data_IF_491170753790
#
_entry.id   IF_491170753790
#
_cell.length_a   1.000
_cell.length_b   1.000
_cell.length_c   1.000
_cell.angle_alpha   90.00
_cell.angle_beta   90.00
_cell.angle_gamma   90.00
#
_symmetry.space_group_name_H-M   'P 1'
#
loop_
_entity.id
_entity.type
_entity.pdbx_description
1 polymer ?
#
# COMPACT_ATOMS: atom_id res chain seq x y z
N UNK A 1 -9.42 16.66 -18.37
CA UNK A 1 -10.72 17.21 -18.07
C UNK A 1 -10.22 17.96 -16.58
N UNK A 2 -9.17 17.37 -15.63
CA UNK A 2 -9.35 18.88 -14.57
C UNK A 2 -8.06 19.72 -15.21
N UNK A 3 -7.31 19.54 -16.35
CA UNK A 3 -6.37 20.52 -16.55
C UNK A 3 -7.55 21.91 -17.15
N UNK A 4 -7.94 21.62 -17.85
CA UNK A 4 -9.43 22.98 -18.55
C UNK A 4 -10.46 23.60 -17.36
N UNK A 5 -10.40 23.02 -16.52
CA UNK A 5 -11.39 23.63 -15.04
C UNK A 5 -10.39 24.18 -14.35
N UNK A 6 -9.18 23.82 -14.21
CA UNK A 6 -8.47 24.56 -13.35
C UNK A 6 -8.07 25.82 -14.11
N UNK A 7 -7.76 25.95 -15.60
CA UNK A 7 -7.62 26.90 -16.05
C UNK A 7 -8.19 28.16 -16.24
N UNK A 8 -9.67 27.82 -16.41
CA UNK A 8 -11.48 28.50 -16.37
C UNK A 8 -10.91 28.92 -15.01
N UNK A 9 -11.36 28.26 -14.54
CA UNK A 9 -11.44 28.75 -12.36
C UNK A 9 -9.96 30.13 -12.30
N UNK A 10 -8.82 29.64 -12.44
CA UNK A 10 -7.53 30.59 -12.68
C UNK A 10 -7.88 31.98 -12.94
N UNK A 11 -8.22 31.66 -14.38
CA UNK A 11 -8.67 32.57 -15.39
C UNK A 11 -9.74 33.69 -14.30
N UNK A 12 -10.93 32.72 -14.41
CA UNK A 12 -11.95 33.45 -13.45
C UNK A 12 -11.31 33.94 -12.15
N UNK A 13 -11.03 33.51 -11.48
CA UNK A 13 -10.38 33.96 -9.88
C UNK A 13 -9.38 35.05 -10.07
N UNK A 14 -8.76 35.80 -10.96
CA UNK A 14 -7.45 36.62 -11.25
C UNK A 14 -8.83 37.55 -11.89
N UNK A 15 -9.74 37.86 -12.64
CA UNK A 15 -10.71 38.52 -13.03
C UNK A 15 -11.48 38.95 -12.07
N UNK A 16 -11.42 38.36 -11.01
CA UNK A 16 -12.82 38.57 -9.85
C UNK A 16 -11.77 38.81 -9.26
N UNK A 17 -10.46 39.39 -9.00
CA UNK A 17 -10.17 39.38 -8.03
C UNK A 17 -9.36 41.24 -8.54
N UNK A 18 -9.35 41.57 -9.90
CA UNK A 18 -8.85 42.23 -10.65
C UNK A 18 -10.33 43.72 -10.24
N UNK A 19 -11.36 43.01 -10.81
CA UNK A 19 -12.37 43.54 -10.42
C UNK A 19 -13.05 44.57 -9.22
N UNK A 20 -12.60 43.27 -8.50
CA UNK A 20 -13.27 43.75 -6.88
C UNK A 20 -11.65 44.11 -5.82
N UNK A 21 -10.96 44.78 -6.27
CA UNK A 21 -9.70 45.62 -5.97
C UNK A 21 -9.94 46.82 -4.88
N UNK A 22 -11.39 47.31 -5.60
CA UNK A 22 -11.14 48.45 -4.00
C UNK A 22 -11.97 47.79 -3.88
N UNK A 23 -12.93 47.00 -3.56
CA UNK A 23 -14.02 46.95 -2.08
C UNK A 23 -12.96 45.81 -1.22
N UNK A 24 -11.89 44.94 -2.09
CA UNK A 24 -11.00 43.73 -0.95
C UNK A 24 -9.85 45.13 -0.62
N UNK A 25 -9.55 46.14 -0.63
CA UNK A 25 -8.56 47.18 -0.36
C UNK A 25 -9.09 48.18 0.78
N UNK A 26 -10.66 48.34 0.50
CA UNK A 26 -11.38 49.12 1.34
C UNK A 26 -11.77 48.25 2.68
N UNK A 27 -12.34 47.21 2.37
CA UNK A 27 -12.15 46.18 3.36
C UNK A 27 -11.01 45.75 4.27
N UNK A 28 -10.00 45.80 4.13
CA UNK A 28 -8.43 45.60 4.74
C UNK A 28 -8.02 46.56 4.81
N UNK A 29 -8.10 47.82 4.39
CA UNK A 29 -8.32 49.32 5.08
C UNK A 29 -9.14 49.57 6.30
N UNK A 30 -10.03 49.68 6.16
CA UNK A 30 -10.98 49.87 7.43
C UNK A 30 -11.07 49.40 8.54
N UNK A 31 -11.11 47.94 8.36
CA UNK A 31 -10.41 47.06 9.47
C UNK A 31 -8.92 47.01 9.73
N UNK A 32 -8.50 47.65 9.08
CA UNK A 32 -6.90 48.43 9.18
C UNK A 32 -6.89 49.80 10.47
N UNK A 33 -7.70 50.49 10.44
CA UNK A 33 -8.19 51.30 10.83
C UNK A 33 -8.84 51.00 12.51
N UNK A 34 -9.38 50.10 12.30
CA UNK A 34 -10.39 49.51 13.65
C UNK A 34 -9.29 48.62 14.37
N UNK A 35 -8.13 48.46 14.36
CA UNK A 35 -6.73 47.83 14.64
C UNK A 35 -6.21 48.28 15.37
N UNK A 36 -6.49 49.28 16.77
CA UNK A 36 -5.73 49.43 17.73
C UNK A 36 -6.35 48.26 18.99
N UNK A 37 -7.68 47.49 18.69
CA UNK A 37 -7.78 46.29 19.72
C UNK A 37 -7.42 44.89 18.52
N UNK A 38 -6.60 44.86 18.17
CA UNK A 38 -6.19 43.97 17.15
C UNK A 38 -4.76 43.22 17.16
N UNK A 39 -3.37 44.56 18.15
CA UNK A 39 -2.55 44.14 17.98
C UNK A 39 -2.23 43.06 18.91
N UNK A 40 -2.91 43.00 19.93
CA UNK A 40 -2.70 41.80 20.89
C UNK A 40 -2.94 40.41 20.10
N UNK A 41 -4.18 40.19 19.69
CA UNK A 41 -4.92 39.05 18.91
C UNK A 41 -3.96 38.81 17.69
N UNK A 42 -3.42 39.53 16.79
CA UNK A 42 -2.16 39.00 16.26
C UNK A 42 -1.17 38.46 16.56
N UNK A 43 -0.83 39.41 17.57
CA UNK A 43 0.70 38.97 18.28
C UNK A 43 0.17 37.27 18.92
N UNK A 44 -0.70 37.19 19.84
CA UNK A 44 -1.09 35.86 20.60
C UNK A 44 -1.10 35.50 19.02
N UNK A 45 -2.04 34.98 18.07
CA UNK A 45 -2.03 34.31 16.91
C UNK A 45 -0.85 33.39 16.66
N UNK A 46 0.14 34.73 16.11
CA UNK A 46 1.16 34.35 15.55
C UNK A 46 2.15 33.45 16.53
N UNK A 47 2.28 34.15 18.41
CA UNK A 47 2.98 33.25 18.81
C UNK A 47 2.19 32.04 18.76
N UNK A 48 0.99 31.44 18.74
CA UNK A 48 0.37 29.97 18.59
C UNK A 48 1.11 29.66 17.56
N UNK A 49 0.96 30.39 16.11
CA UNK A 49 1.07 29.40 14.97
C UNK A 49 2.89 29.22 14.94
N UNK A 50 3.37 30.44 15.88
CA UNK A 50 5.19 29.78 15.76
C UNK A 50 5.22 28.61 16.69
N UNK A 51 4.43 29.05 17.93
CA UNK A 51 4.67 27.91 18.86
C UNK A 51 4.57 26.40 18.48
N UNK A 52 3.67 25.97 17.60
CA UNK A 52 2.63 24.87 17.15
C UNK A 52 3.71 24.75 15.57
N UNK A 53 4.59 25.97 14.94
CA UNK A 53 5.73 25.38 13.81
C UNK A 53 6.72 25.28 14.58
N UNK A 54 6.93 25.24 15.45
CA UNK A 54 8.32 24.97 16.41
C UNK A 54 7.99 23.51 17.24
N UNK A 55 7.16 23.01 17.63
CA UNK A 55 6.49 22.25 18.36
C UNK A 55 6.55 20.90 17.31
N UNK A 56 5.90 21.18 15.96
CA UNK A 56 5.98 20.22 14.40
C UNK A 56 7.61 19.94 14.12
N UNK A 57 8.40 20.79 14.41
CA UNK A 57 9.42 20.30 14.22
C UNK A 57 10.76 20.01 14.82
N UNK A 58 9.87 19.81 16.23
CA UNK A 58 10.82 18.08 17.21
C UNK A 58 9.47 17.06 17.17
N UNK A 59 10.36 16.05 17.39
CA UNK A 59 8.92 14.82 17.40
C UNK A 59 8.67 15.05 18.88
N UNK A 60 7.09 15.82 19.12
CA UNK A 60 6.65 16.02 20.35
C UNK A 60 5.60 15.89 20.03
N UNK A 61 4.97 14.72 20.86
CA UNK A 61 3.64 14.49 21.28
C UNK A 61 3.01 15.69 21.60
N UNK A 62 1.85 15.92 20.63
CA UNK A 62 0.75 15.50 20.14
C UNK A 62 0.76 15.43 18.23
N UNK A 63 1.90 16.09 17.56
CA UNK A 63 2.04 16.35 16.20
C UNK A 63 2.89 15.35 16.12
N UNK A 64 3.72 14.38 16.45
CA UNK A 64 3.92 12.75 16.16
C UNK A 64 2.48 11.70 15.41
N UNK A 65 1.84 12.16 16.83
CA UNK A 65 0.57 11.41 16.99
C UNK A 65 -0.58 11.14 15.56
N UNK A 66 -0.63 12.76 15.42
CA UNK A 66 -1.81 12.90 14.09
C UNK A 66 -0.68 12.61 12.93
N UNK A 67 0.49 12.49 12.56
CA UNK A 67 1.69 12.16 11.84
C UNK A 67 0.93 10.74 11.26
N UNK A 68 1.49 10.03 12.76
CA UNK A 68 1.11 8.67 12.82
C UNK A 68 -0.06 7.90 12.67
N UNK A 69 -0.91 8.69 12.71
CA UNK A 69 -2.14 8.28 12.32
C UNK A 69 -2.69 8.50 11.16
N UNK A 70 -2.03 9.56 10.28
CA UNK A 70 -2.08 9.72 8.54
C UNK A 70 -1.42 8.40 8.21
N UNK A 71 -0.19 8.31 8.82
CA UNK A 71 0.17 7.29 8.16
C UNK A 71 -0.18 5.78 8.18
N UNK A 72 -0.93 5.91 9.48
CA UNK A 72 -1.60 4.55 10.30
C UNK A 72 -2.86 4.74 9.21
N UNK A 73 -3.72 5.91 8.68
CA UNK A 73 -4.16 5.23 7.81
C UNK A 73 -4.25 5.27 6.54
N UNK A 74 -2.93 6.00 5.92
CA UNK A 74 -2.91 5.71 4.63
C UNK A 74 -2.06 4.05 4.25
N UNK A 75 -1.62 3.55 5.23
CA UNK A 75 -0.97 2.21 5.32
C UNK A 75 -2.12 1.07 5.49
N UNK A 76 -2.88 1.29 5.82
CA UNK A 76 -4.24 0.65 5.77
C UNK A 76 -4.91 0.32 4.70
N UNK A 77 -4.98 1.41 3.61
CA UNK A 77 -5.46 1.17 2.76
C UNK A 77 -3.99 1.04 1.64
N UNK A 78 -2.87 1.01 1.76
CA UNK A 78 -1.83 0.78 0.76
C UNK A 78 -1.90 -1.00 1.76
N UNK A 79 -2.15 -1.63 1.01
CA UNK A 79 -1.48 -3.18 0.77
C UNK A 79 0.07 -3.10 1.12
N UNK A 80 0.51 -3.63 2.16
CA UNK A 80 1.99 -3.77 2.96
C UNK A 80 2.72 -4.33 1.18
N UNK A 81 2.82 -5.16 0.27
CA UNK A 81 2.88 -6.31 -0.46
C UNK A 81 3.35 -5.01 -1.52
N UNK A 82 3.60 -4.15 -1.95
CA UNK A 82 3.15 -3.55 -3.36
C UNK A 82 4.22 -2.24 -3.39
N UNK A 83 5.11 -1.73 -2.19
CA UNK A 83 5.78 -0.82 -2.37
C UNK A 83 7.17 -1.03 -3.13
N UNK A 84 7.58 -1.09 -4.52
CA UNK A 84 8.54 -1.75 -4.77
C UNK A 84 9.99 -1.03 -3.95
N UNK A 85 11.22 -1.40 -4.12
CA UNK A 85 12.32 -0.93 -3.29
C UNK A 85 12.57 0.16 -4.21
N UNK A 86 12.54 0.52 -5.50
CA UNK A 86 12.73 1.33 -6.53
C UNK A 86 11.06 2.52 -6.75
N UNK A 87 10.75 3.04 -6.22
CA UNK A 87 9.26 4.25 -7.13
C UNK A 87 9.50 4.12 -8.30
N UNK A 88 8.57 3.77 -9.27
CA UNK A 88 8.19 3.56 -10.63
C UNK A 88 9.47 2.88 -11.51
N UNK A 89 9.74 1.65 -10.61
CA UNK A 89 11.02 0.93 -11.75
C UNK A 89 10.87 0.47 -12.96
N UNK A 90 9.20 0.33 -13.37
CA UNK A 90 8.87 0.04 -14.38
C UNK A 90 9.13 1.21 -15.85
N UNK A 91 9.41 2.23 -15.33
CA UNK A 91 9.12 3.20 -15.94
C UNK A 91 11.24 3.40 -16.45
N UNK A 92 11.80 2.48 -15.64
CA UNK A 92 13.91 2.85 -15.69
C UNK A 92 13.99 1.70 -16.62
N UNK A 93 15.20 2.62 -17.66
CA UNK A 93 15.84 1.21 -18.14
C UNK A 93 16.94 0.74 -17.47
N UNK A 94 17.38 -0.44 -17.64
CA UNK A 94 18.46 -1.82 -17.30
C UNK A 94 19.47 -0.72 -16.71
N UNK A 95 20.02 -0.11 -17.90
CA UNK A 95 20.86 0.97 -16.95
C UNK A 95 21.17 1.63 -16.00
N UNK A 96 19.51 2.59 -15.73
CA UNK A 96 18.61 3.34 -14.82
C UNK A 96 19.17 2.96 -13.78
N UNK A 97 18.34 1.58 -13.52
CA UNK A 97 18.16 0.40 -12.50
C UNK A 97 19.38 0.48 -12.11
N UNK A 98 20.44 -0.24 -12.80
CA UNK A 98 21.70 -0.12 -12.08
C UNK A 98 22.46 0.58 -11.42
N UNK A 99 22.62 1.73 -11.65
CA UNK A 99 22.76 3.16 -11.27
C UNK A 99 21.70 2.99 -9.84
N UNK A 100 20.97 3.07 -10.10
CA UNK A 100 19.99 4.02 -8.66
C UNK A 100 19.93 2.53 -7.64
N UNK A 101 20.46 1.37 -8.18
CA UNK A 101 20.07 0.09 -7.19
C UNK A 101 21.88 0.06 -6.98
N UNK A 102 22.78 0.73 -7.24
CA UNK A 102 23.72 0.33 -6.39
C UNK A 102 24.63 -0.96 -7.22
N UNK A 103 24.25 -1.72 -8.46
CA UNK A 103 24.28 -2.57 -8.48
C UNK A 103 25.22 -2.71 -9.71
N UNK A 104 26.35 -3.21 -10.15
CA UNK A 104 26.84 -3.49 -11.61
C UNK A 104 26.03 -3.77 -13.07
N UNK A 105 25.68 -3.00 -13.76
CA UNK A 105 25.12 -3.64 -15.19
C UNK A 105 25.18 -4.97 -15.34
N UNK A 106 26.46 -5.30 -15.80
CA UNK A 106 26.80 -6.48 -16.11
C UNK A 106 26.54 -7.43 -15.08
N UNK A 107 26.00 -7.18 -13.96
CA UNK A 107 25.74 -8.65 -12.91
C UNK A 107 24.00 -8.41 -13.06
N UNK A 108 23.15 -7.65 -13.25
CA UNK A 108 22.21 -7.68 -13.63
C UNK A 108 21.52 -8.19 -14.89
N UNK A 109 22.35 -8.03 -16.08
CA UNK A 109 22.48 -8.56 -16.90
C UNK A 109 22.53 -10.02 -17.05
N UNK A 110 23.29 -10.47 -16.07
CA UNK A 110 23.79 -11.89 -16.15
C UNK A 110 22.65 -12.85 -14.86
N UNK A 111 22.08 -11.97 -14.20
CA UNK A 111 20.98 -12.64 -13.54
C UNK A 111 19.64 -13.15 -14.19
N UNK A 112 19.34 -11.72 -14.87
CA UNK A 112 18.28 -11.59 -16.05
C UNK A 112 18.61 -13.04 -17.03
N UNK A 113 19.96 -13.37 -17.55
CA UNK A 113 20.04 -14.24 -18.64
C UNK A 113 19.92 -15.73 -17.87
N UNK A 114 20.70 -15.67 -16.86
CA UNK A 114 20.18 -17.10 -15.37
C UNK A 114 18.82 -17.58 -15.76
N UNK A 115 18.10 -16.63 -15.68
CA UNK A 115 16.22 -16.43 -15.66
C UNK A 115 15.80 -17.14 -17.55
N UNK A 116 16.65 -16.92 -18.09
CA UNK A 116 16.39 -17.10 -19.61
C UNK A 116 15.29 -15.76 -20.28
N UNK A 117 15.91 -14.76 -19.93
CA UNK A 117 15.52 -13.30 -19.98
C UNK A 117 16.34 -12.61 -20.70
N UNK A 118 15.94 -12.32 -22.07
CA UNK A 118 17.27 -11.56 -22.86
C UNK A 118 17.05 -10.42 -22.88
N UNK A 119 18.44 -9.12 -22.56
CA UNK A 119 17.66 -7.74 -22.26
C UNK A 119 18.87 -7.10 -22.78
N UNK A 120 18.44 -5.67 -23.84
CA UNK A 120 19.55 -4.60 -23.58
C UNK A 120 19.50 -3.95 -22.55
N UNK A 121 21.07 -2.84 -21.90
CA UNK A 121 20.78 -2.34 -21.47
C UNK A 121 19.95 -0.80 -21.56
N UNK A 122 19.41 -0.45 -22.59
CA UNK A 122 18.42 0.45 -23.08
C UNK A 122 16.86 -0.03 -23.06
N UNK A 123 16.72 -1.12 -22.92
CA UNK A 123 15.47 -1.83 -22.74
C UNK A 123 14.90 -1.03 -21.10
N UNK A 124 13.21 -0.98 -21.52
CA UNK A 124 12.82 -0.71 -20.72
C UNK A 124 12.14 -1.64 -19.12
N UNK A 125 12.57 -1.46 -18.19
CA UNK A 125 12.48 -2.89 -17.12
C UNK A 125 10.69 -3.32 -16.70
N UNK A 126 9.65 -2.39 -17.07
CA UNK A 126 8.18 -2.51 -17.09
C UNK A 126 8.27 -3.79 -18.79
N UNK A 127 8.53 -2.95 -19.54
CA UNK A 127 8.05 -4.11 -20.88
C UNK A 127 8.49 -5.60 -20.54
N UNK A 128 9.59 -5.58 -20.09
CA UNK A 128 10.21 -6.94 -19.68
C UNK A 128 9.29 -7.93 -18.64
N UNK A 129 9.32 -7.04 -17.98
CA UNK A 129 8.15 -7.49 -16.97
C UNK A 129 6.88 -7.84 -17.74
N UNK A 130 5.99 -7.24 -18.25
CA UNK A 130 5.57 -7.59 -18.95
C UNK A 130 5.33 -8.92 -20.32
N UNK A 131 6.24 -8.45 -21.15
CA UNK A 131 6.52 -10.09 -22.03
C UNK A 131 6.78 -11.19 -21.21
N UNK A 132 7.53 -11.28 -20.55
CA UNK A 132 7.62 -12.65 -19.40
C UNK A 132 6.70 -13.04 -18.55
N UNK A 133 5.24 -12.14 -18.60
CA UNK A 133 4.36 -12.39 -17.66
C UNK A 133 4.97 -11.94 -16.01
N UNK A 134 6.04 -11.12 -15.65
CA UNK A 134 6.28 -11.27 -14.64
C UNK A 134 5.63 -9.87 -13.99
N UNK A 135 5.88 -9.95 -12.75
CA UNK A 135 5.81 -8.25 -12.16
C UNK A 135 6.92 -7.58 -11.80
N UNK A 136 7.03 -6.41 -11.79
CA UNK A 136 8.23 -5.45 -11.90
C UNK A 136 8.90 -5.76 -10.71
N UNK A 137 8.33 -6.10 -9.66
CA UNK A 137 8.89 -6.28 -8.00
C UNK A 137 9.84 -7.65 -8.80
N UNK A 138 9.26 -9.24 -8.94
CA UNK A 138 9.55 -10.53 -9.10
C UNK A 138 11.05 -10.02 -10.23
N UNK A 139 10.70 -9.15 -11.58
CA UNK A 139 11.46 -8.95 -12.02
C UNK A 139 13.34 -8.38 -12.08
N UNK A 140 12.47 -7.13 -10.68
CA UNK A 140 13.33 -6.48 -9.71
C UNK A 140 14.53 -7.52 -8.98
N UNK A 141 13.82 -8.76 -8.36
CA UNK A 141 14.23 -9.76 -7.32
C UNK A 141 15.29 -10.76 -8.41
N UNK A 142 14.91 -11.27 -9.70
CA UNK A 142 15.73 -11.58 -10.18
C UNK A 142 16.94 -11.03 -10.97
N UNK A 143 16.61 -10.05 -11.16
CA UNK A 143 17.85 -8.76 -11.88
C UNK A 143 18.70 -8.65 -10.55
N UNK A 144 18.34 -8.38 -9.29
CA UNK A 144 19.28 -8.37 -8.32
C UNK A 144 20.14 -9.34 -7.73
N UNK A 145 19.17 -10.55 -7.98
CA UNK A 145 20.19 -11.54 -7.17
C UNK A 145 19.51 -11.44 -5.43
N UNK A 146 19.01 -10.38 -4.85
CA UNK A 146 18.13 -10.47 -3.49
C UNK A 146 16.81 -11.62 -4.05
N UNK A 147 17.08 -11.85 -2.97
CA UNK A 147 15.91 -12.39 -2.36
C UNK A 147 15.52 -11.66 -0.96
N UNK A 148 14.84 -10.70 -1.91
CA UNK A 148 13.92 -9.97 -0.50
C UNK A 148 13.47 -11.09 0.37
N UNK A 149 13.74 -11.58 1.68
CA UNK A 149 13.20 -12.37 2.49
C UNK A 149 11.79 -11.41 2.82
N UNK A 150 10.68 -12.14 1.95
CA UNK A 150 9.84 -12.82 1.60
C UNK A 150 9.27 -13.77 2.97
N UNK A 151 8.93 -14.01 3.45
CA UNK A 151 7.98 -15.00 4.60
C UNK A 151 7.10 -15.77 3.06
N UNK A 152 7.81 -16.91 2.65
CA UNK A 152 7.44 -17.60 1.36
C UNK A 152 5.86 -17.53 0.56
N UNK A 153 6.84 -17.17 -0.93
CA UNK A 153 5.97 -16.76 -1.68
C UNK A 153 4.41 -17.68 -1.90
N UNK A 154 3.59 -17.50 -1.57
CA UNK A 154 2.36 -17.73 -1.42
C UNK A 154 2.26 -17.35 -2.88
N UNK A 155 2.23 -18.44 -4.25
CA UNK A 155 1.75 -18.42 -5.86
C UNK A 155 0.57 -17.76 -5.98
N UNK A 156 0.22 -16.81 -6.59
CA UNK A 156 -1.23 -15.98 -6.33
C UNK A 156 -1.79 -17.33 -7.25
N UNK A 157 -2.78 -17.67 -6.61
CA UNK A 157 -4.04 -17.93 -7.20
C UNK A 157 -5.29 -17.54 -6.06
N UNK A 158 -6.09 -16.38 -5.92
CA UNK A 158 -7.02 -16.16 -5.69
C UNK A 158 -7.86 -16.80 -4.65
N UNK A 159 -8.47 -16.06 -3.51
CA UNK A 159 -8.83 -16.56 -2.45
C UNK A 159 -8.70 -15.64 -1.33
N UNK A 160 -9.40 -14.18 -1.31
CA UNK A 160 -9.54 -13.43 0.23
C UNK A 160 -10.23 -14.43 1.11
N UNK A 161 -9.04 -15.23 1.88
CA UNK A 161 -9.58 -15.59 3.34
C UNK A 161 -9.12 -15.38 4.21
N UNK A 162 -9.54 -14.71 5.27
CA UNK A 162 -9.03 -14.03 6.47
C UNK A 162 -8.53 -15.10 7.49
N UNK A 163 -6.93 -15.41 7.54
CA UNK A 163 -6.73 -16.29 8.59
C UNK A 163 -7.36 -17.91 8.90
N UNK A 164 -8.31 -18.09 7.66
CA UNK A 164 -9.02 -19.78 7.97
C UNK A 164 -7.92 -20.94 7.91
N UNK A 165 -6.96 -20.61 7.13
CA UNK A 165 -5.52 -21.70 7.17
C UNK A 165 -4.98 -21.88 8.29
N UNK A 166 -4.63 -20.63 9.09
CA UNK A 166 -4.08 -20.98 10.04
C UNK A 166 -5.14 -21.30 11.78
N UNK A 167 -6.34 -21.46 11.58
CA UNK A 167 -6.85 -21.87 12.28
C UNK A 167 -6.97 -23.27 12.64
N UNK A 168 -7.42 -23.79 13.84
CA UNK A 168 -7.28 -25.28 14.37
C UNK A 168 -8.97 -25.92 13.32
N UNK A 169 -9.38 -26.61 13.20
CA UNK A 169 -10.53 -27.29 12.47
C UNK A 169 -11.88 -26.87 14.22
N UNK A 170 -11.47 -27.43 15.15
CA UNK A 170 -12.31 -26.71 16.38
C UNK A 170 -12.91 -25.47 16.23
N UNK A 171 -12.03 -24.39 16.35
CA UNK A 171 -11.92 -22.97 16.10
C UNK A 171 -12.65 -22.40 14.45
N UNK A 172 -12.52 -23.48 13.68
CA UNK A 172 -13.21 -22.68 12.61
C UNK A 172 -14.65 -23.41 12.34
N UNK A 173 -14.71 -24.10 13.01
CA UNK A 173 -16.18 -25.03 13.79
C UNK A 173 -17.18 -23.70 14.30
N UNK A 174 -16.27 -23.42 15.46
CA UNK A 174 -16.63 -22.48 16.80
C UNK A 174 -16.86 -21.11 15.88
N UNK A 175 -16.31 -20.72 14.62
CA UNK A 175 -16.69 -19.33 13.82
C UNK A 175 -17.56 -19.30 13.28
N UNK A 176 -18.18 -20.65 12.43
CA UNK A 176 -18.82 -20.94 11.47
C UNK A 176 -20.47 -21.28 12.17
N UNK A 177 -20.40 -22.01 13.55
CA UNK A 177 -21.16 -22.01 14.21
C UNK A 177 -21.69 -23.85 14.20
N UNK A 178 -20.77 -24.41 13.73
CA UNK A 178 -20.94 -25.93 13.35
C UNK A 178 -20.75 -26.74 14.81
N UNK A 179 -21.02 -28.30 15.02
CA UNK A 179 -20.63 -28.57 16.35
C UNK A 179 -19.44 -29.54 15.57
N UNK A 180 -18.16 -29.25 16.44
CA UNK A 180 -17.08 -30.22 15.55
C UNK A 180 -16.93 -31.23 15.18
N UNK A 181 -17.81 -32.34 15.76
CA UNK A 181 -17.94 -33.59 15.35
C UNK A 181 -18.67 -33.90 13.85
N UNK A 182 -19.77 -32.86 13.59
CA UNK A 182 -20.13 -33.06 12.40
C UNK A 182 -19.64 -32.70 11.69
N UNK A 183 -18.35 -31.62 11.52
CA UNK A 183 -17.49 -31.46 10.95
C UNK A 183 -16.74 -31.91 10.42
N UNK A 184 -15.97 -33.06 11.27
CA UNK A 184 -15.48 -34.30 11.04
C UNK A 184 -15.99 -36.10 10.57
N UNK A 185 -17.17 -35.78 10.46
CA UNK A 185 -18.04 -36.49 9.92
C UNK A 185 -17.84 -36.81 8.61
N UNK A 186 -18.22 -35.25 7.94
CA UNK A 186 -18.35 -34.07 6.74
C UNK A 186 -17.24 -34.55 5.91
N UNK A 187 -15.75 -34.19 6.67
CA UNK A 187 -14.50 -33.88 5.81
C UNK A 187 -14.68 -35.41 6.02
N UNK A 188 -14.19 -36.71 6.57
CA UNK A 188 -14.18 -37.59 6.39
C UNK A 188 -15.37 -38.21 5.18
N UNK A 189 -16.48 -37.95 5.20
CA UNK A 189 -17.26 -38.65 3.87
C UNK A 189 -16.89 -37.98 2.54
N UNK A 190 -16.23 -36.43 2.64
CA UNK A 190 -15.50 -35.71 1.33
C UNK A 190 -14.04 -36.54 1.20
N UNK A 191 -13.41 -37.17 1.69
CA UNK A 191 -12.15 -37.86 2.16
C UNK A 191 -10.91 -37.44 2.65
N UNK A 192 -11.29 -36.23 3.66
CA UNK A 192 -10.14 -35.52 4.48
C UNK A 192 -10.48 -36.29 5.43
N UNK A 193 -8.81 -36.87 5.82
CA UNK A 193 -8.64 -37.13 7.30
C UNK A 193 -8.68 -36.30 7.94
N UNK A 194 -9.23 -35.70 8.97
CA UNK A 194 -9.72 -34.45 9.74
C UNK A 194 -9.64 -34.73 11.54
N UNK A 195 -8.58 -33.42 12.18
CA UNK A 195 -8.60 -34.02 13.73
C UNK A 195 -8.95 -32.76 14.56
N UNK A 196 -10.35 -32.71 15.28
CA UNK A 196 -10.58 -31.55 15.60
C UNK A 196 -8.77 -29.97 16.30
N UNK A 197 -8.21 -31.09 16.71
CA UNK A 197 -6.77 -29.78 16.76
C UNK A 197 -5.88 -29.50 15.54
N UNK A 198 -6.28 -30.08 14.44
CA UNK A 198 -5.24 -30.42 14.01
C UNK A 198 -5.72 -28.70 12.79
N UNK A 199 -4.44 -28.20 12.25
CA UNK A 199 -4.95 -27.15 11.48
C UNK A 199 -5.34 -26.85 9.94
N UNK A 200 -6.03 -26.13 9.71
CA UNK A 200 -7.09 -25.65 8.35
C UNK A 200 -5.95 -26.47 6.72
N UNK A 201 -5.16 -25.48 6.97
CA UNK A 201 -3.96 -25.58 6.25
C UNK A 201 -2.65 -26.89 6.59
N UNK A 202 -2.98 -27.43 7.24
CA UNK A 202 -2.29 -29.02 7.36
C UNK A 202 -3.07 -30.51 7.07
N UNK A 203 -4.32 -30.01 6.93
CA UNK A 203 -5.70 -30.76 6.65
C UNK A 203 -5.35 -30.21 5.02
N UNK A 204 -5.51 -29.19 4.49
CA UNK A 204 -5.82 -29.27 3.15
C UNK A 204 -4.32 -29.62 2.43
N UNK A 205 -3.24 -29.41 2.63
CA UNK A 205 -2.14 -29.88 2.37
C UNK A 205 -1.76 -31.14 2.17
N UNK A 206 -2.32 -31.99 3.52
CA UNK A 206 -2.68 -33.59 3.29
C UNK A 206 -3.08 -34.19 2.71
N UNK A 207 -4.33 -33.70 1.95
CA UNK A 207 -5.29 -33.49 1.18
C UNK A 207 -5.30 -33.29 -0.05
N UNK A 208 -3.90 -32.78 -0.37
CA UNK A 208 -3.32 -31.78 -1.33
C UNK A 208 -5.14 -30.81 -2.05
N UNK A 209 -6.11 -30.51 -1.22
CA UNK A 209 -6.82 -29.59 -1.02
C UNK A 209 -6.42 -27.88 -0.78
N UNK A 210 -6.97 -27.00 -0.76
CA UNK A 210 -6.93 -26.25 -0.52
C UNK A 210 -8.02 -25.72 0.59
N UNK A 211 -7.29 -24.59 1.42
CA UNK A 211 -8.40 -24.36 2.80
C UNK A 211 -9.11 -23.46 2.86
N UNK A 212 -9.43 -23.37 1.39
CA UNK A 212 -10.91 -22.47 1.05
C UNK A 212 -11.75 -23.76 0.56
N UNK A 213 -11.88 -24.81 0.02
CA UNK A 213 -12.08 -26.02 -0.20
C UNK A 213 -12.58 -26.53 1.39
N UNK A 214 -12.11 -26.69 2.11
CA UNK A 214 -12.58 -27.46 3.47
C UNK A 214 -13.22 -25.85 4.41
N UNK A 215 -12.84 -24.98 3.56
CA UNK A 215 -14.20 -24.15 4.51
C UNK A 215 -15.74 -23.79 3.85
N UNK A 216 -15.20 -24.32 2.40
CA UNK A 216 -17.03 -24.63 1.45
C UNK A 216 -17.37 -26.18 2.09
N UNK A 217 -16.82 -26.75 2.37
CA UNK A 217 -17.03 -28.04 2.46
C UNK A 217 -17.82 -28.30 3.91
N UNK A 218 -17.24 -27.13 5.15
CA UNK A 218 -18.02 -26.94 6.00
C UNK A 218 -19.28 -25.62 6.14
N UNK A 219 -19.20 -25.08 4.78
CA UNK A 219 -20.09 -24.01 5.20
C UNK A 219 -21.55 -24.53 4.11
N UNK A 220 -21.41 -25.97 3.51
CA UNK A 220 -22.29 -26.33 3.22
C UNK A 220 -23.26 -27.67 4.12
N UNK A 221 -23.13 -27.42 5.48
CA UNK A 221 -23.45 -28.45 6.53
C UNK A 221 -24.64 -27.34 6.79
#
# INVERSE_FOLDING_TARGET
MHICFGVVFLAASVLHIWLNIKPLMSYFVRKAQDTSKLRTEWIFALAVCGLVFWGALKPFVPFSSLLELNDRIKNSWEKPQQQPPIPHAETLTIAELAKKSDIELDTIIRNLKAAEIETDPSDIFGTIAEQHNLSPNELFEIATGRQIERPASEHNKGGGGSGFGQKTLKQACEEIGIESGKAIEALKAAGVEATGDMRVREMADQNNMRPGQIRQILENL
#
